data_IF_042772807832
#
_entry.id   IF_042772807832
#
_cell.length_a   1.000
_cell.length_b   1.000
_cell.length_c   1.000
_cell.angle_alpha   90.00
_cell.angle_beta   90.00
_cell.angle_gamma   90.00
#
_symmetry.space_group_name_H-M   'P 1'
#
loop_
_entity.id
_entity.type
_entity.pdbx_description
1 polymer ?
#
# COMPACT_ATOMS: atom_id res chain seq x y z
N UNK A 1 -40.10 -49.72 1.52
CA UNK A 1 -39.26 -48.09 1.49
C UNK A 1 -38.10 -48.37 0.95
N UNK A 2 -37.84 -48.75 -0.52
CA UNK A 2 -36.91 -48.97 -1.64
C UNK A 2 -37.32 -48.55 -2.92
N UNK A 3 -37.94 -47.71 -3.19
CA UNK A 3 -38.09 -47.12 -4.69
C UNK A 3 -38.28 -45.89 -4.86
N UNK A 4 -37.34 -44.83 -4.04
CA UNK A 4 -37.53 -43.18 -4.26
C UNK A 4 -35.30 -43.22 -4.57
N UNK A 5 -34.65 -44.24 -5.08
CA UNK A 5 -33.46 -44.12 -5.13
C UNK A 5 -32.50 -43.90 -6.64
N UNK A 6 -34.03 -44.77 -7.66
CA UNK A 6 -33.25 -45.12 -9.24
C UNK A 6 -33.26 -44.07 -10.38
N UNK A 7 -33.98 -43.01 -10.06
CA UNK A 7 -33.84 -41.80 -11.19
C UNK A 7 -32.41 -41.24 -11.78
N UNK A 8 -31.94 -41.13 -12.33
CA UNK A 8 -30.71 -41.22 -13.01
C UNK A 8 -30.43 -39.05 -12.56
N UNK A 9 -31.63 -39.09 -13.00
CA UNK A 9 -32.08 -37.80 -12.64
C UNK A 9 -31.81 -37.01 -11.16
N UNK A 10 -32.13 -38.06 -10.26
CA UNK A 10 -31.96 -37.44 -9.00
C UNK A 10 -30.53 -37.88 -8.15
N UNK A 11 -30.11 -38.70 -8.84
CA UNK A 11 -28.32 -39.12 -8.84
C UNK A 11 -27.80 -38.18 -9.15
N UNK A 12 -27.67 -37.71 -10.38
CA UNK A 12 -27.17 -36.19 -10.72
C UNK A 12 -27.30 -34.77 -10.23
N UNK A 13 -28.35 -34.96 -9.29
CA UNK A 13 -28.71 -33.51 -8.02
C UNK A 13 -27.92 -34.07 -6.72
N UNK A 14 -28.25 -34.86 -6.19
CA UNK A 14 -27.33 -35.61 -5.14
C UNK A 14 -26.08 -35.35 -5.28
N UNK A 15 -25.43 -35.44 -6.45
CA UNK A 15 -23.98 -35.56 -6.73
C UNK A 15 -23.76 -34.32 -6.67
N UNK A 16 -24.48 -33.43 -7.13
CA UNK A 16 -24.17 -32.06 -7.38
C UNK A 16 -24.26 -31.23 -5.84
N UNK A 17 -25.30 -31.61 -5.13
CA UNK A 17 -25.37 -30.64 -3.93
C UNK A 17 -24.71 -31.10 -2.90
N UNK A 18 -24.30 -32.46 -3.33
CA UNK A 18 -23.01 -33.09 -2.26
C UNK A 18 -21.44 -32.45 -2.73
N UNK A 19 -21.22 -32.28 -4.02
CA UNK A 19 -20.05 -31.75 -4.36
C UNK A 19 -19.73 -30.25 -3.52
N UNK A 20 -21.33 -29.64 -4.17
CA UNK A 20 -21.24 -27.84 -3.56
C UNK A 20 -20.61 -27.54 -2.24
N UNK A 21 -21.42 -28.87 -1.21
CA UNK A 21 -21.33 -28.99 -0.09
C UNK A 21 -19.74 -29.46 0.46
N UNK A 22 -19.09 -30.15 0.05
CA UNK A 22 -17.64 -30.17 -0.54
C UNK A 22 -17.00 -29.03 -0.35
N UNK A 23 -17.14 -28.33 -1.31
CA UNK A 23 -16.34 -27.19 -1.65
C UNK A 23 -17.11 -26.08 -1.01
N UNK A 24 -17.92 -25.95 -0.33
CA UNK A 24 -18.04 -25.08 0.45
C UNK A 24 -17.51 -25.18 2.01
N UNK A 25 -17.16 -26.48 2.64
CA UNK A 25 -16.57 -27.10 3.44
C UNK A 25 -15.25 -26.42 3.39
N UNK A 26 -14.34 -26.57 2.11
CA UNK A 26 -12.78 -26.55 1.96
C UNK A 26 -12.53 -25.24 2.04
N UNK A 27 -13.79 -24.25 1.40
CA UNK A 27 -13.50 -22.45 1.14
C UNK A 27 -13.70 -22.23 2.79
N UNK A 28 -14.68 -22.57 3.76
CA UNK A 28 -14.87 -22.25 4.92
C UNK A 28 -13.27 -22.75 6.20
N UNK A 29 -12.63 -24.21 5.64
CA UNK A 29 -11.58 -24.80 5.93
C UNK A 29 -10.46 -23.95 5.78
N UNK A 30 -10.14 -23.58 4.64
CA UNK A 30 -9.25 -22.22 4.17
C UNK A 30 -9.36 -21.22 5.16
N UNK A 31 -10.31 -20.49 5.31
CA UNK A 31 -10.61 -19.25 5.76
C UNK A 31 -10.36 -19.61 7.42
N UNK A 32 -10.40 -20.74 7.95
CA UNK A 32 -10.38 -21.13 8.87
C UNK A 32 -8.62 -21.18 9.45
N UNK A 33 -8.18 -22.10 8.83
CA UNK A 33 -7.15 -22.86 8.38
C UNK A 33 -5.48 -21.51 7.74
N UNK A 34 -6.22 -20.49 7.68
CA UNK A 34 -5.31 -19.20 7.33
C UNK A 34 -6.10 -17.87 7.60
N UNK A 35 -5.77 -18.07 9.60
CA UNK A 35 -6.10 -16.42 10.18
C UNK A 35 -5.34 -15.56 9.34
N UNK A 36 -6.51 -14.05 8.65
CA UNK A 36 -5.91 -13.18 8.79
C UNK A 36 -4.79 -12.87 9.53
N UNK A 37 -3.54 -11.95 9.08
CA UNK A 37 -2.81 -11.26 9.96
C UNK A 37 -3.20 -10.25 10.91
N UNK A 38 -2.90 -10.75 11.71
CA UNK A 38 -3.52 -10.04 13.74
C UNK A 38 -3.64 -8.66 13.08
N UNK A 39 -4.04 -7.78 14.14
CA UNK A 39 -3.97 -6.53 14.47
C UNK A 39 -2.74 -6.05 13.97
N UNK A 40 -2.99 -4.74 13.26
CA UNK A 40 -1.71 -3.65 13.29
C UNK A 40 -1.11 -3.99 14.79
N UNK A 41 0.59 -4.07 14.78
CA UNK A 41 0.77 -3.69 16.05
C UNK A 41 0.59 -2.27 16.68
N UNK A 42 -0.76 -2.35 17.80
CA UNK A 42 -0.80 -1.28 18.48
C UNK A 42 0.17 -1.71 19.86
N UNK A 43 0.97 -0.68 20.04
CA UNK A 43 1.54 -0.59 21.48
C UNK A 43 1.78 -1.84 22.35
N UNK A 44 2.42 -2.45 21.83
CA UNK A 44 3.65 -3.36 23.04
C UNK A 44 4.36 -2.34 23.61
N UNK A 45 3.39 -1.55 25.10
CA UNK A 45 4.68 -1.33 26.09
C UNK A 45 5.53 -2.11 26.72
N UNK A 46 6.99 -1.99 26.11
CA UNK A 46 8.07 -3.18 26.56
C UNK A 46 8.36 -2.05 27.73
N UNK A 47 7.68 -2.79 29.29
CA UNK A 47 8.72 -2.71 30.36
C UNK A 47 9.99 -2.62 30.55
N UNK A 48 10.82 -1.50 30.68
CA UNK A 48 12.19 -1.02 30.43
C UNK A 48 12.70 -0.58 29.39
N UNK A 49 11.75 -0.56 28.47
CA UNK A 49 12.88 0.85 27.35
C UNK A 49 12.37 2.13 28.21
N UNK A 50 13.59 2.82 28.38
CA UNK A 50 14.05 4.58 28.63
C UNK A 50 13.18 5.12 27.17
N UNK A 51 12.23 5.30 27.03
CA UNK A 51 12.18 6.28 26.10
C UNK A 51 12.57 7.19 25.86
N UNK A 52 13.56 7.13 24.93
CA UNK A 52 14.52 8.46 24.71
C UNK A 52 13.06 9.95 24.92
N UNK A 53 13.67 10.54 25.42
CA UNK A 53 12.50 11.56 25.43
C UNK A 53 12.71 12.37 24.25
N UNK A 54 11.41 12.72 23.33
CA UNK A 54 11.59 13.33 22.19
C UNK A 54 13.19 14.94 22.39
N UNK A 55 13.93 15.31 21.82
CA UNK A 55 14.08 16.79 22.22
C UNK A 55 13.27 17.80 21.77
N UNK A 56 13.63 18.70 22.38
CA UNK A 56 12.22 19.80 22.40
C UNK A 56 12.23 20.47 20.79
N UNK A 57 11.41 20.03 20.13
CA UNK A 57 10.86 20.86 19.42
C UNK A 57 11.71 22.44 19.04
N UNK A 58 12.45 22.89 18.46
CA UNK A 58 12.66 24.51 18.74
C UNK A 58 11.78 25.37 17.15
N UNK A 59 11.86 26.84 17.27
CA UNK A 59 11.43 27.57 16.19
C UNK A 59 12.93 27.35 15.26
N UNK A 60 12.85 27.29 14.13
CA UNK A 60 14.20 26.78 13.26
C UNK A 60 14.40 28.11 12.98
N UNK A 61 14.05 29.21 13.38
CA UNK A 61 14.54 30.72 12.92
C UNK A 61 15.60 30.96 13.33
N UNK A 62 17.02 30.27 14.44
CA UNK A 62 18.16 31.27 14.60
C UNK A 62 19.02 30.89 13.71
N UNK A 63 18.79 29.76 12.89
CA UNK A 63 20.54 29.48 11.88
C UNK A 63 19.42 28.54 10.65
N UNK A 64 17.84 28.82 10.73
CA UNK A 64 17.04 29.00 9.18
C UNK A 64 18.32 29.08 7.91
N UNK A 65 18.21 30.62 7.97
CA UNK A 65 19.31 30.81 6.72
C UNK A 65 20.73 30.11 6.71
N UNK A 66 22.11 30.16 7.55
CA UNK A 66 23.07 28.70 7.61
C UNK A 66 22.28 27.73 7.29
N UNK A 67 21.85 26.89 7.77
CA UNK A 67 21.44 25.09 7.33
C UNK A 67 20.39 25.24 6.22
N UNK A 68 20.13 26.16 5.83
CA UNK A 68 19.18 25.85 4.09
C UNK A 68 20.44 27.02 3.22
N UNK A 69 21.16 27.40 3.58
CA UNK A 69 22.26 27.67 2.49
C UNK A 69 23.25 26.79 2.29
N UNK A 70 23.77 26.18 3.74
CA UNK A 70 24.52 24.66 3.73
C UNK A 70 24.16 23.25 2.86
N UNK A 71 22.21 23.26 3.27
CA UNK A 71 21.70 22.32 2.33
C UNK A 71 21.94 22.53 1.14
N UNK A 72 21.59 23.74 0.40
CA UNK A 72 21.55 24.07 -0.82
C UNK A 72 23.41 24.06 -1.53
N UNK A 73 24.59 24.26 -0.60
CA UNK A 73 25.51 23.96 -1.05
C UNK A 73 25.67 22.46 -1.55
N UNK A 74 25.49 21.54 -0.73
CA UNK A 74 25.22 20.31 -0.21
C UNK A 74 24.73 19.93 -1.85
N UNK A 75 23.67 20.00 -2.06
CA UNK A 75 22.90 19.51 -3.65
C UNK A 75 23.35 20.08 -4.48
N UNK A 76 24.08 21.45 -4.79
CA UNK A 76 24.38 21.98 -5.71
C UNK A 76 26.03 21.72 -6.11
N UNK A 77 26.64 20.68 -4.92
CA UNK A 77 28.14 20.35 -5.12
C UNK A 77 28.34 18.58 -5.06
N UNK A 78 27.60 18.11 -3.93
CA UNK A 78 27.38 16.39 -3.79
C UNK A 78 26.55 15.77 -4.92
N UNK A 79 25.45 15.97 -4.91
CA UNK A 79 23.95 15.70 -5.23
C UNK A 79 24.51 15.95 -6.95
N UNK A 80 24.69 17.36 -7.63
CA UNK A 80 24.64 17.41 -8.65
C UNK A 80 26.09 16.96 -9.92
N UNK A 81 27.31 16.33 -8.73
CA UNK A 81 28.17 15.80 -8.93
C UNK A 81 29.32 16.72 -9.75
N UNK A 82 29.62 18.27 -9.49
CA UNK A 82 29.86 19.59 -9.80
C UNK A 82 31.24 19.78 -9.02
N UNK A 83 31.34 19.66 -8.35
CA UNK A 83 32.34 20.14 -7.33
C UNK A 83 32.47 19.30 -6.03
N UNK A 84 32.86 18.02 -6.27
CA UNK A 84 32.56 17.02 -5.08
C UNK A 84 33.90 17.50 -3.65
N UNK A 85 34.76 18.03 -4.21
CA UNK A 85 35.94 18.38 -3.75
C UNK A 85 35.04 19.57 -2.47
N UNK A 86 34.56 20.53 -2.57
CA UNK A 86 33.95 21.39 -1.94
C UNK A 86 33.39 20.26 -0.75
N UNK A 87 32.30 19.00 -1.69
CA UNK A 87 31.11 18.45 -1.08
C UNK A 87 31.83 18.03 0.60
N UNK A 88 33.07 17.70 0.21
CA UNK A 88 33.59 17.01 1.62
C UNK A 88 33.44 17.67 2.73
N UNK A 89 33.92 18.92 2.32
CA UNK A 89 33.64 19.90 4.13
C UNK A 89 32.41 20.11 4.72
N UNK A 90 31.10 19.78 3.86
CA UNK A 90 30.06 19.80 3.66
C UNK A 90 29.20 18.82 5.17
N UNK A 91 29.75 17.63 4.75
CA UNK A 91 29.30 16.80 5.40
C UNK A 91 29.73 16.01 6.75
N UNK A 92 29.18 15.33 7.60
CA UNK A 92 29.86 15.18 8.97
C UNK A 92 30.91 13.75 8.43
N UNK A 93 31.67 13.55 9.57
CA UNK A 93 33.03 12.77 9.32
C UNK A 93 31.57 11.24 9.13
N UNK A 94 31.05 11.07 9.84
CA UNK A 94 30.47 9.61 9.18
C UNK A 94 30.16 9.48 8.07
N UNK A 95 29.71 10.39 7.22
CA UNK A 95 28.88 10.01 5.63
C UNK A 95 30.37 10.17 4.99
N UNK A 96 31.60 10.18 5.69
CA UNK A 96 32.78 10.09 5.06
C UNK A 96 33.61 8.78 5.08
N UNK A 97 33.01 8.14 6.30
CA UNK A 97 33.07 6.54 6.98
C UNK A 97 33.82 5.78 5.82
N UNK A 98 35.14 5.44 5.41
CA UNK A 98 35.48 4.37 4.48
C UNK A 98 35.85 4.78 3.09
N UNK A 99 35.56 6.51 2.87
CA UNK A 99 36.10 6.95 1.81
C UNK A 99 37.08 7.96 2.11
N UNK A 100 37.69 8.35 1.00
CA UNK A 100 39.12 8.77 0.93
C UNK A 100 38.48 10.71 0.16
N UNK A 101 39.25 11.82 0.67
CA UNK A 101 38.70 12.85 -0.26
C UNK A 101 39.09 12.56 -1.94
N UNK A 102 40.04 11.66 -2.15
CA UNK A 102 40.65 11.53 -3.31
C UNK A 102 39.57 10.51 -4.15
N UNK A 103 39.26 9.49 -3.03
CA UNK A 103 37.98 8.69 -3.90
C UNK A 103 36.63 9.70 -4.00
N UNK A 104 36.36 10.25 -2.85
CA UNK A 104 35.64 11.23 -3.17
C UNK A 104 35.00 12.53 -4.20
N UNK A 105 36.26 12.95 -4.43
CA UNK A 105 36.68 14.26 -5.59
C UNK A 105 36.37 13.06 -7.08
N UNK A 106 36.82 11.95 -6.85
CA UNK A 106 36.21 11.20 -8.02
C UNK A 106 34.82 10.82 -8.22
N UNK A 107 33.90 10.98 -7.29
CA UNK A 107 32.45 10.33 -7.13
C UNK A 107 32.05 9.03 -6.48
N UNK A 108 33.35 8.55 -6.00
CA UNK A 108 33.45 7.57 -5.22
C UNK A 108 32.33 8.21 -3.37
N UNK A 109 31.00 8.15 -3.70
CA UNK A 109 30.91 8.94 -2.41
C UNK A 109 29.05 8.34 -2.01
N UNK A 110 28.84 8.21 -1.21
CA UNK A 110 27.64 7.94 -0.70
C UNK A 110 26.35 8.46 -0.81
N UNK A 111 26.52 9.38 -2.13
CA UNK A 111 25.26 10.17 -2.62
C UNK A 111 24.80 10.13 -3.50
N UNK A 112 23.05 9.65 -3.54
CA UNK A 112 22.85 9.15 -4.65
C UNK A 112 22.57 10.80 -5.57
N UNK A 113 23.45 10.56 -7.13
CA UNK A 113 23.48 11.99 -7.89
C UNK A 113 22.45 11.79 -8.58
N UNK A 114 21.93 13.45 -8.77
CA UNK A 114 20.93 14.05 -9.52
C UNK A 114 20.95 15.36 -10.04
N UNK A 115 20.27 15.21 -11.06
CA UNK A 115 20.53 16.40 -12.01
C UNK A 115 20.02 17.20 -11.88
N UNK A 116 19.80 17.92 -10.45
CA UNK A 116 18.64 18.43 -10.07
C UNK A 116 18.93 20.39 -10.95
N UNK A 117 17.39 20.55 -11.26
CA UNK A 117 17.55 22.38 -11.68
C UNK A 117 16.90 23.32 -11.14
N UNK A 118 15.64 22.82 -10.03
CA UNK A 118 15.23 23.08 -9.14
C UNK A 118 15.10 22.64 -8.12
N UNK A 119 15.38 22.87 -6.64
CA UNK A 119 14.78 22.20 -5.46
C UNK A 119 13.84 23.34 -4.18
N UNK A 120 12.62 22.31 -4.00
CA UNK A 120 12.18 22.25 -3.15
C UNK A 120 11.97 22.13 -2.01
N UNK A 121 11.94 23.03 -0.87
CA UNK A 121 12.19 22.84 0.59
C UNK A 121 11.07 22.92 1.74
N UNK A 122 10.67 21.73 2.63
CA UNK A 122 10.31 21.40 3.66
C UNK A 122 10.60 21.12 4.92
N UNK A 123 10.63 21.78 6.05
CA UNK A 123 10.74 21.27 7.15
C UNK A 123 10.16 20.56 7.90
N UNK A 124 10.90 19.37 8.28
CA UNK A 124 10.51 18.24 8.48
C UNK A 124 10.49 18.10 10.29
N UNK A 125 11.36 18.55 10.39
CA UNK A 125 11.77 18.59 12.21
C UNK A 125 12.58 19.61 12.49
N UNK A 126 12.88 20.10 13.70
CA UNK A 126 14.22 20.82 14.16
C UNK A 126 13.93 21.05 15.52
N UNK A 127 15.32 20.48 16.07
CA UNK A 127 15.84 20.17 17.61
C UNK A 127 16.74 21.03 17.82
N UNK A 128 17.07 21.22 19.29
CA UNK A 128 18.52 21.94 19.59
C UNK A 128 19.68 21.22 18.79
N UNK A 129 19.66 19.86 18.52
CA UNK A 129 21.12 19.27 18.41
C UNK A 129 20.87 18.70 16.93
N UNK A 130 19.57 18.95 16.44
CA UNK A 130 19.64 18.32 14.58
C UNK A 130 18.37 18.85 14.09
N UNK A 131 18.53 18.77 12.90
CA UNK A 131 17.34 19.30 11.77
C UNK A 131 17.61 18.74 10.73
N UNK A 132 16.11 18.19 10.53
CA UNK A 132 15.48 17.33 9.06
C UNK A 132 15.01 17.87 8.00
N UNK A 133 15.30 18.53 6.97
CA UNK A 133 15.07 19.32 6.01
C UNK A 133 14.75 18.12 4.64
N UNK A 134 13.18 18.34 3.84
CA UNK A 134 13.65 17.40 2.90
C UNK A 134 13.05 18.48 1.69
N UNK A 135 13.88 17.76 1.08
CA UNK A 135 14.53 18.47 -0.44
C UNK A 135 13.83 17.48 -1.54
N UNK A 136 12.71 18.12 -2.77
CA UNK A 136 12.32 17.98 -3.63
C UNK A 136 13.39 18.68 -4.93
N UNK A 137 13.94 17.58 -5.40
CA UNK A 137 14.49 17.72 -6.30
C UNK A 137 14.18 17.49 -7.49
N UNK A 138 14.01 18.84 -8.76
CA UNK A 138 13.51 18.54 -9.78
C UNK A 138 14.34 18.11 -10.87
N UNK A 139 14.60 17.41 -12.19
CA UNK A 139 15.49 17.76 -12.99
C UNK A 139 14.48 18.71 -14.04
N UNK A 140 15.80 19.03 -15.38
CA UNK A 140 14.48 19.87 -16.43
C UNK A 140 13.68 18.83 -17.12
N UNK A 141 12.79 19.33 -17.87
CA UNK A 141 11.67 18.93 -18.54
C UNK A 141 12.69 18.28 -19.53
N UNK A 142 13.12 18.59 -19.83
CA UNK A 142 14.03 17.92 -21.28
C UNK A 142 14.45 16.46 -20.86
N UNK A 143 14.67 16.23 -19.51
CA UNK A 143 15.74 14.69 -19.05
C UNK A 143 14.53 13.42 -18.54
N UNK A 144 13.55 14.39 -18.54
CA UNK A 144 11.81 13.66 -18.53
C UNK A 144 12.23 12.68 -17.06
N UNK A 145 13.09 13.16 -15.76
CA UNK A 145 13.42 12.18 -14.52
C UNK A 145 12.16 12.97 -13.90
N UNK A 146 11.69 11.97 -12.90
CA UNK A 146 10.64 12.08 -11.99
C UNK A 146 11.03 12.78 -11.12
N UNK A 147 11.22 14.04 -10.65
CA UNK A 147 11.21 14.78 -9.17
C UNK A 147 10.89 13.27 -8.02
N UNK A 148 12.22 13.37 -7.41
CA UNK A 148 12.95 12.73 -5.79
C UNK A 148 13.09 13.03 -5.18
N UNK A 149 12.33 12.84 -3.83
CA UNK A 149 12.29 13.85 -2.49
C UNK A 149 13.30 12.79 -1.47
N UNK A 150 14.55 13.58 -1.08
CA UNK A 150 15.08 13.11 -0.40
C UNK A 150 15.08 14.15 1.28
N UNK A 151 15.34 13.38 2.33
CA UNK A 151 15.28 13.66 4.05
C UNK A 151 16.60 14.40 3.77
N UNK A 152 17.04 14.98 4.25
CA UNK A 152 18.12 16.00 4.47
C UNK A 152 18.48 16.16 6.07
N UNK A 153 19.05 15.47 6.63
CA UNK A 153 19.75 15.31 8.29
C UNK A 153 20.76 16.26 8.49
N UNK A 154 20.96 17.24 9.00
CA UNK A 154 21.70 18.33 9.40
C UNK A 154 22.39 18.33 10.97
N UNK A 155 22.98 18.02 11.10
CA UNK A 155 23.50 18.48 12.93
C UNK A 155 24.81 18.96 13.14
N UNK A 156 25.18 19.92 14.39
CA UNK A 156 26.88 19.94 14.76
C UNK A 156 27.75 19.10 14.82
N UNK A 157 28.84 19.10 14.00
CA UNK A 157 29.74 17.84 13.97
C UNK A 157 31.12 18.54 14.12
N UNK A 158 32.31 17.73 15.14
CA UNK A 158 33.33 18.19 15.59
C UNK A 158 33.77 17.89 17.16
N UNK A 159 34.18 18.64 17.80
CA UNK A 159 34.45 18.57 19.25
C UNK A 159 34.01 19.94 19.54
N UNK A 160 33.13 19.65 20.91
CA UNK A 160 32.13 20.60 21.46
C UNK A 160 32.89 22.04 21.26
N UNK A 161 34.17 22.51 21.36
CA UNK A 161 34.74 23.86 20.95
C UNK A 161 34.67 24.44 19.71
N UNK A 162 34.25 23.16 18.75
CA UNK A 162 34.39 24.19 17.14
C UNK A 162 33.13 22.81 16.26
N UNK A 163 32.23 22.68 16.95
CA UNK A 163 30.98 22.08 16.27
C UNK A 163 30.26 23.27 15.18
N UNK A 164 29.91 22.48 13.93
CA UNK A 164 29.66 23.35 13.20
C UNK A 164 28.63 22.63 12.03
N UNK A 165 27.70 23.12 11.73
CA UNK A 165 26.12 22.36 11.30
C UNK A 165 27.01 21.95 9.75
N UNK A 166 27.14 20.20 9.60
CA UNK A 166 27.08 19.85 8.32
C UNK A 166 25.92 18.82 8.33
N UNK A 167 25.73 18.61 7.10
CA UNK A 167 24.91 17.25 6.60
C UNK A 167 25.05 15.92 7.39
N UNK A 168 24.68 15.14 7.99
CA UNK A 168 25.31 13.78 8.48
C UNK A 168 24.57 12.63 7.81
N UNK A 169 22.86 13.20 7.06
CA UNK A 169 22.12 12.18 6.13
C UNK A 169 21.49 12.66 4.84
N UNK A 170 21.30 11.79 3.91
CA UNK A 170 21.44 12.35 2.87
C UNK A 170 20.53 11.13 2.16
N UNK A 171 19.22 10.47 2.63
CA UNK A 171 18.31 9.13 1.74
C UNK A 171 17.34 9.64 1.44
N UNK A 172 17.04 8.55 0.21
CA UNK A 172 15.49 9.12 -0.58
C UNK A 172 14.57 8.90 0.57
N UNK A 173 13.28 9.52 0.66
CA UNK A 173 12.14 9.61 1.96
C UNK A 173 11.47 8.49 1.08
N UNK A 174 10.79 7.32 1.56
CA UNK A 174 10.14 6.37 1.33
C UNK A 174 8.16 6.82 1.21
N UNK A 175 8.16 7.44 1.79
CA UNK A 175 6.52 8.01 1.56
C UNK A 175 6.51 9.32 0.58
N UNK A 176 7.36 9.93 0.29
CA UNK A 176 7.40 11.16 -1.09
C UNK A 176 8.54 11.03 -2.09
N UNK A 177 9.29 9.84 -2.21
CA UNK A 177 9.86 10.00 -3.37
C UNK A 177 9.27 8.65 -3.94
N UNK A 178 8.76 9.55 -5.70
CA UNK A 178 8.52 8.42 -6.67
C UNK A 178 9.20 7.93 -7.18
N UNK A 179 9.22 6.16 -7.90
CA UNK A 179 10.58 5.38 -8.16
C UNK A 179 11.35 6.29 -9.27
N UNK A 180 12.17 5.84 -8.97
CA UNK A 180 13.77 6.22 -9.55
C UNK A 180 13.40 6.23 -11.19
N UNK A 181 13.08 6.87 -12.08
CA UNK A 181 12.92 6.23 -13.61
C UNK A 181 12.04 7.40 -14.55
N UNK A 182 11.81 7.24 -15.37
CA UNK A 182 11.26 7.82 -16.39
C UNK A 182 10.17 8.22 -16.54
N UNK A 183 9.51 9.72 -16.06
CA UNK A 183 8.24 10.02 -15.64
C UNK A 183 6.88 9.71 -16.27
N UNK A 184 6.29 8.67 -15.13
CA UNK A 184 4.66 8.59 -15.24
C UNK A 184 3.91 9.73 -14.52
N UNK A 185 2.90 9.70 -15.54
CA UNK A 185 1.52 10.62 -15.24
C UNK A 185 1.46 11.23 -13.61
N UNK A 186 1.50 10.22 -12.76
CA UNK A 186 1.59 10.12 -11.93
C UNK A 186 2.49 11.54 -11.11
N UNK A 187 3.66 12.10 -11.90
CA UNK A 187 4.79 12.86 -11.37
C UNK A 187 4.29 14.45 -11.41
N UNK A 188 2.95 15.07 -11.79
CA UNK A 188 2.25 16.16 -11.81
C UNK A 188 1.86 16.42 -10.65
N UNK A 189 2.05 15.67 -9.44
CA UNK A 189 1.56 16.03 -7.90
C UNK A 189 2.97 16.42 -6.72
N UNK A 190 2.77 17.55 -5.94
CA UNK A 190 3.78 18.09 -5.72
C UNK A 190 3.99 17.04 -4.27
N UNK A 191 5.16 16.44 -4.39
CA UNK A 191 5.99 15.50 -4.05
C UNK A 191 6.28 15.94 -2.37
N UNK A 192 6.07 17.00 -2.20
CA UNK A 192 6.39 17.91 -0.39
C UNK A 192 5.28 18.05 0.10
N UNK A 193 3.98 17.72 -0.31
CA UNK A 193 2.24 17.48 0.24
C UNK A 193 2.54 16.10 1.25
N UNK A 194 3.40 16.12 1.72
CA UNK A 194 3.14 15.20 3.31
C UNK A 194 1.94 15.87 4.15
N UNK A 195 0.72 14.97 3.69
CA UNK A 195 -0.67 15.47 4.47
C UNK A 195 -1.06 14.52 3.57
N UNK A 196 -1.21 13.50 3.59
CA UNK A 196 -2.48 12.31 3.06
C UNK A 196 -2.31 10.95 2.72
N UNK A 197 -0.88 10.82 2.29
CA UNK A 197 -0.78 9.21 1.55
C UNK A 197 0.68 8.38 1.93
N UNK A 198 0.18 8.04 3.25
CA UNK A 198 0.89 6.56 3.41
C UNK A 198 0.95 6.20 2.74
N UNK A 199 2.28 5.37 2.03
CA UNK A 199 1.93 4.36 0.84
C UNK A 199 1.99 3.00 1.72
N UNK A 200 1.50 2.94 3.10
CA UNK A 200 1.09 1.82 3.71
C UNK A 200 -0.23 1.75 3.81
N UNK A 201 -0.93 0.75 3.01
CA UNK A 201 -2.44 0.99 2.86
C UNK A 201 -3.09 2.19 2.30
N UNK A 202 -2.70 2.20 0.95
CA UNK A 202 -3.92 2.59 -0.03
C UNK A 202 -4.55 1.15 -0.02
N UNK A 203 -5.87 1.09 0.40
CA UNK A 203 -6.83 0.05 -0.33
C UNK A 203 -6.64 0.29 -1.33
N UNK A 204 -6.40 0.25 -2.27
CA UNK A 204 -7.40 0.00 -3.36
C UNK A 204 -8.64 -0.38 -3.30
N UNK A 205 -9.79 0.81 -3.12
CA UNK A 205 -10.71 0.42 -2.86
C UNK A 205 -11.26 -0.44 -4.04
N UNK A 206 -11.86 -1.66 -3.52
CA UNK A 206 -11.75 -2.66 -4.46
C UNK A 206 -13.13 -1.96 -4.78
N UNK A 207 -13.83 -1.91 -6.25
CA UNK A 207 -14.99 -1.60 -6.47
C UNK A 207 -16.32 -2.01 -5.96
N UNK A 208 -16.98 -1.45 -5.43
CA UNK A 208 -18.36 -2.05 -4.73
C UNK A 208 -19.13 -3.04 -5.29
N UNK A 209 -18.35 -3.81 -6.47
CA UNK A 209 -18.52 -4.96 -7.28
C UNK A 209 -18.30 -5.66 -6.61
N UNK A 210 -16.89 -6.03 -5.74
CA UNK A 210 -16.83 -6.92 -5.25
C UNK A 210 -17.31 -7.76 -3.84
N UNK A 211 -18.33 -7.02 -3.17
CA UNK A 211 -19.84 -6.89 -2.59
C UNK A 211 -20.91 -7.75 -3.11
N UNK A 212 -21.23 -7.43 -4.60
CA UNK A 212 -22.33 -8.13 -5.45
C UNK A 212 -21.49 -9.09 -5.96
N UNK A 213 -20.91 -9.96 -6.00
CA UNK A 213 -20.18 -11.38 -6.05
C UNK A 213 -20.97 -11.97 -4.83
N UNK A 214 -20.59 -11.78 -3.90
CA UNK A 214 -21.10 -12.59 -2.57
C UNK A 214 -22.88 -13.06 -2.44
N UNK A 215 -22.99 -11.59 -2.63
CA UNK A 215 -24.65 -11.45 -2.64
C UNK A 215 -25.56 -11.86 -4.31
N UNK A 216 -24.63 -12.02 -4.99
CA UNK A 216 -25.15 -12.34 -6.62
C UNK A 216 -25.52 -13.75 -6.39
N UNK A 217 -24.31 -14.53 -5.57
CA UNK A 217 -24.27 -15.82 -5.54
C UNK A 217 -25.55 -16.24 -4.59
N UNK A 218 -25.67 -15.30 -3.33
CA UNK A 218 -26.63 -15.88 -2.36
C UNK A 218 -28.04 -15.41 -2.94
N UNK A 219 -28.23 -14.61 -3.82
CA UNK A 219 -29.95 -14.36 -4.19
C UNK A 219 -29.79 -15.27 -5.78
N UNK A 220 -28.78 -15.50 -6.44
CA UNK A 220 -29.00 -16.83 -7.23
C UNK A 220 -29.36 -18.03 -6.83
N UNK A 221 -28.48 -18.61 -5.46
CA UNK A 221 -29.33 -19.87 -5.02
C UNK A 221 -30.74 -19.58 -4.57
N UNK A 222 -30.64 -18.85 -4.32
CA UNK A 222 -32.59 -18.63 -3.81
C UNK A 222 -33.47 -18.89 -4.78
N UNK A 223 -33.24 -17.95 -5.81
CA UNK A 223 -33.95 -18.12 -7.11
C UNK A 223 -33.74 -19.45 -7.77
N UNK A 224 -33.02 -20.03 -7.36
CA UNK A 224 -33.10 -21.46 -8.68
C UNK A 224 -33.35 -22.62 -7.37
N UNK A 225 -33.51 -22.53 -6.11
CA UNK A 225 -34.21 -23.26 -5.46
C UNK A 225 -35.85 -22.89 -5.73
N UNK A 226 -36.02 -21.61 -5.90
CA UNK A 226 -37.88 -21.33 -5.80
C UNK A 226 -38.15 -21.76 -7.32
N UNK A 227 -37.05 -21.75 -8.22
CA UNK A 227 -37.42 -22.16 -9.65
C UNK A 227 -38.08 -23.77 -9.70
N UNK A 228 -36.73 -24.09 -8.43
CA UNK A 228 -37.14 -25.82 -8.45
C UNK A 228 -38.53 -26.19 -7.97
N UNK A 229 -38.79 -25.56 -6.57
CA UNK A 229 -40.16 -26.30 -6.24
C UNK A 229 -41.37 -25.58 -7.25
N UNK A 230 -41.33 -24.36 -7.68
CA UNK A 230 -42.15 -23.82 -8.49
C UNK A 230 -42.71 -24.71 -9.78
N UNK A 231 -41.44 -25.43 -10.37
CA UNK A 231 -41.32 -26.22 -11.49
C UNK A 231 -42.11 -27.41 -11.16
N UNK A 232 -41.78 -27.85 -10.40
CA UNK A 232 -41.93 -29.35 -9.67
C UNK A 232 -43.83 -29.13 -9.12
N UNK A 233 -44.63 -27.85 -8.00
CA UNK A 233 -45.82 -27.61 -7.89
C UNK A 233 -46.60 -27.43 -9.65
N UNK A 234 -45.95 -27.21 -10.74
CA UNK A 234 -46.43 -26.76 -11.81
C UNK A 234 -46.80 -28.48 -12.68
N UNK A 235 -45.53 -29.48 -12.60
CA UNK A 235 -45.75 -30.35 -13.38
C UNK A 235 -46.59 -31.47 -12.13
N UNK A 236 -46.67 -31.26 -11.08
CA UNK A 236 -47.79 -31.46 -10.09
C UNK A 236 -49.18 -31.32 -10.56
N UNK A 237 -49.72 -30.34 -10.66
CA UNK A 237 -50.85 -29.53 -11.10
C UNK A 237 -51.16 -30.60 -12.41
N UNK A 238 -50.60 -30.20 -13.50
CA UNK A 238 -50.95 -31.03 -14.71
C UNK A 238 -51.00 -32.87 -14.43
N UNK A 239 -50.07 -33.43 -13.56
CA UNK A 239 -50.86 -35.23 -13.41
C UNK A 239 -52.15 -34.98 -12.85
N UNK A 240 -52.24 -34.22 -11.85
CA UNK A 240 -53.21 -34.68 -11.12
C UNK A 240 -54.54 -34.19 -12.31
N UNK A 241 -54.81 -33.17 -13.09
CA UNK A 241 -55.41 -32.90 -13.86
C UNK A 241 -55.87 -33.92 -15.01
N UNK A 242 -54.86 -34.45 -15.07
CA UNK A 242 -55.55 -35.38 -16.32
C UNK A 242 -55.67 -37.00 -15.42
N UNK A 243 -55.59 -36.89 -14.11
CA UNK A 243 -56.06 -38.31 -13.16
C UNK A 243 -57.85 -37.82 -13.15
N UNK A 244 -57.49 -36.85 -12.51
CA UNK A 244 -58.97 -35.71 -12.57
C UNK A 244 -60.15 -36.21 -14.01
N UNK A 245 -59.75 -35.97 -15.09
CA UNK A 245 -60.50 -36.34 -16.47
C UNK A 245 -60.07 -37.52 -16.65
N UNK A 246 -59.50 -38.39 -16.15
CA UNK A 246 -59.72 -39.54 -16.84
C UNK A 246 -60.54 -40.54 -15.93
N UNK A 247 -60.97 -39.99 -14.85
CA UNK A 247 -61.97 -40.58 -13.57
C UNK A 247 -63.42 -40.34 -13.49
N UNK A 248 -63.63 -38.88 -14.78
CA UNK A 248 -64.75 -38.42 -15.19
C UNK A 248 -64.95 -39.18 -16.45
N UNK A 249 -64.61 -39.54 -17.11
CA UNK A 249 -64.41 -40.51 -18.15
C UNK A 249 -64.84 -42.00 -17.77
N UNK A 250 -64.50 -42.22 -16.98
CA UNK A 250 -64.73 -44.01 -16.22
C UNK A 250 -66.00 -43.73 -15.62
N UNK A 251 -66.13 -42.87 -15.07
CA UNK A 251 -68.10 -42.67 -14.26
C UNK A 251 -68.82 -42.01 -15.50
N UNK A 252 -69.39 -43.06 -16.38
CA UNK A 252 -70.08 -42.21 -17.52
C UNK A 252 -71.38 -42.35 -17.02
N UNK A 253 -72.42 -41.50 -17.85
CA UNK A 253 -73.84 -40.82 -16.86
C UNK A 253 -74.29 -42.17 -16.54
N UNK A 254 -75.07 -41.90 -15.11
CA UNK A 254 -76.08 -43.28 -14.85
C UNK A 254 -77.03 -42.80 -15.52
N UNK A 255 -77.86 -43.44 -16.68
CA UNK A 255 -79.30 -43.30 -16.71
C UNK A 255 -80.33 -43.78 -15.93
#
# INVERSE_FOLDING_TARGET
MRAILSSARMRRRLAWTGAFMLLAGLVAGLIVAFPSSGPAPGDKTYPGGELVKPDKRMVFAPHQQQILGLAQQFVLTAVTRKDLDRAWELVCPEMRQGYTRTSWAKGDIPVIPFPAYVAKWHLAYSFQTEVDLQVALYARPKDKLNPVVFDLTLHPCGAASGARWRVSSFIPTPSASGDFGPSSEQSRFNPLAIGTRSPLLQPKRASGAWLAIPLGITLGMLLIAIGIVGVRGYLGKRAYNTYVRERRIARGPSA
#
